data_IF_607357304959
#
_entry.id   IF_607357304959
#
_cell.length_a   1.000
_cell.length_b   1.000
_cell.length_c   1.000
_cell.angle_alpha   90.00
_cell.angle_beta   90.00
_cell.angle_gamma   90.00
#
_symmetry.space_group_name_H-M   'P 1'
#
loop_
_entity.id
_entity.type
_entity.pdbx_description
1 polymer ?
#
# COMPACT_ATOMS: atom_id res chain seq x y z
N UNK A 1 -79.93 11.78 38.31
CA UNK A 1 -79.75 11.62 37.17
C UNK A 1 -78.12 12.74 36.98
N UNK A 2 -77.48 12.82 36.63
CA UNK A 2 -76.13 13.82 36.71
C UNK A 2 -75.01 13.47 36.92
N UNK A 3 -74.46 11.95 37.30
CA UNK A 3 -73.22 11.46 37.41
C UNK A 3 -72.85 10.67 35.89
N UNK A 4 -74.16 9.78 35.51
CA UNK A 4 -74.07 9.35 34.25
C UNK A 4 -73.79 9.84 33.42
N UNK A 5 -73.68 11.24 32.48
CA UNK A 5 -73.39 11.93 31.32
C UNK A 5 -72.01 12.10 31.65
N UNK A 6 -71.50 12.83 32.82
CA UNK A 6 -69.86 12.71 32.89
C UNK A 6 -69.01 11.91 32.60
N UNK A 7 -69.64 10.33 33.30
CA UNK A 7 -68.52 8.75 32.79
C UNK A 7 -68.48 9.05 31.42
N UNK A 8 -69.51 9.28 30.42
CA UNK A 8 -69.86 8.52 29.42
C UNK A 8 -69.14 9.72 28.20
N UNK A 9 -68.87 11.21 28.59
CA UNK A 9 -68.34 12.05 28.19
C UNK A 9 -66.56 11.88 28.68
N UNK A 10 -66.43 11.85 29.29
CA UNK A 10 -64.73 10.89 29.86
C UNK A 10 -64.54 9.57 29.18
N UNK A 11 -65.12 9.14 29.01
CA UNK A 11 -65.27 7.62 27.98
C UNK A 11 -64.93 7.76 26.16
N UNK A 12 -65.58 8.55 26.35
CA UNK A 12 -65.49 9.03 24.28
C UNK A 12 -64.39 9.72 23.88
N UNK A 13 -63.87 10.90 25.37
CA UNK A 13 -62.83 11.39 24.94
C UNK A 13 -60.92 10.62 24.89
N UNK A 14 -61.47 9.70 25.75
CA UNK A 14 -60.17 8.45 26.03
C UNK A 14 -60.46 7.91 24.73
N UNK A 15 -61.80 7.19 24.55
CA UNK A 15 -61.42 6.95 22.81
C UNK A 15 -60.63 7.61 21.75
N UNK A 16 -61.43 8.81 21.67
CA UNK A 16 -60.92 9.73 20.31
C UNK A 16 -59.29 10.04 21.05
N UNK A 17 -58.71 10.03 22.18
CA UNK A 17 -57.50 9.94 22.25
C UNK A 17 -56.57 8.95 21.39
N UNK A 18 -57.01 7.58 21.73
CA UNK A 18 -56.44 6.31 21.79
C UNK A 18 -57.07 6.11 20.17
N UNK A 19 -57.35 6.67 19.39
CA UNK A 19 -57.82 6.54 18.13
C UNK A 19 -57.30 7.89 17.20
N UNK A 20 -56.81 8.36 18.09
CA UNK A 20 -55.39 9.90 17.56
C UNK A 20 -54.02 9.02 17.61
N UNK A 21 -54.19 8.37 18.53
CA UNK A 21 -52.31 7.46 18.85
C UNK A 21 -51.97 6.45 17.74
N UNK A 22 -53.21 5.80 17.37
CA UNK A 22 -53.59 4.73 16.30
C UNK A 22 -53.31 5.20 14.73
N UNK A 23 -53.65 6.47 14.60
CA UNK A 23 -53.47 6.85 13.25
C UNK A 23 -52.33 8.02 12.35
N UNK A 24 -51.25 7.60 13.06
CA UNK A 24 -50.72 8.56 12.64
C UNK A 24 -48.82 7.73 12.40
N UNK A 25 -49.31 6.39 11.82
CA UNK A 25 -48.27 5.61 11.24
C UNK A 25 -48.83 5.58 9.48
N UNK A 26 -48.11 6.66 8.88
CA UNK A 26 -47.80 6.50 7.85
C UNK A 26 -46.28 6.58 7.89
N UNK A 27 -45.81 5.35 7.71
CA UNK A 27 -44.40 5.19 7.34
C UNK A 27 -44.02 5.96 5.61
N UNK A 28 -43.92 6.39 6.40
CA UNK A 28 -43.05 7.42 4.89
C UNK A 28 -41.44 6.52 5.48
N UNK A 29 -41.33 5.38 4.75
CA UNK A 29 -40.13 5.24 4.61
C UNK A 29 -39.67 5.89 3.67
N UNK A 30 -39.17 6.98 4.15
CA UNK A 30 -37.48 7.23 3.80
C UNK A 30 -36.86 6.93 4.28
N UNK A 31 -36.62 5.49 3.53
CA UNK A 31 -35.24 4.85 3.82
C UNK A 31 -34.58 6.05 3.11
N UNK A 32 -33.92 7.02 3.87
CA UNK A 32 -32.19 7.26 3.98
C UNK A 32 -31.59 5.99 4.35
N UNK A 33 -31.75 5.42 2.65
CA UNK A 33 -30.79 4.95 2.47
C UNK A 33 -30.00 5.84 2.62
N UNK A 34 -29.18 5.96 4.16
CA UNK A 34 -27.74 6.62 3.86
C UNK A 34 -27.23 4.91 3.15
N UNK A 35 -27.25 4.97 1.62
CA UNK A 35 -26.10 4.64 1.49
C UNK A 35 -24.98 4.68 2.38
N UNK A 36 -24.40 3.26 2.62
CA UNK A 36 -23.23 3.08 3.42
C UNK A 36 -22.36 4.25 3.08
N UNK A 37 -21.92 5.53 3.76
CA UNK A 37 -20.95 6.08 3.08
C UNK A 37 -19.94 5.60 2.68
N UNK A 38 -19.82 5.29 1.18
CA UNK A 38 -18.89 4.21 0.68
C UNK A 38 -17.50 4.03 1.39
N UNK A 39 -17.02 3.35 2.21
CA UNK A 39 -15.93 3.00 2.63
C UNK A 39 -15.27 2.65 1.85
N UNK A 40 -14.37 3.20 0.91
CA UNK A 40 -13.97 2.92 -0.37
C UNK A 40 -12.49 3.59 -0.01
N UNK A 41 -11.94 2.78 -0.43
CA UNK A 41 -10.12 3.42 -0.23
C UNK A 41 -9.47 2.63 -1.50
N UNK A 42 -9.23 3.14 -2.56
CA UNK A 42 -8.70 2.45 -3.84
C UNK A 42 -6.75 2.57 -4.18
N UNK A 43 -6.08 1.20 -3.89
CA UNK A 43 -5.09 1.12 -4.12
C UNK A 43 -4.43 0.06 -4.87
N UNK A 44 -5.75 0.02 -6.21
CA UNK A 44 -5.08 -0.33 -7.17
C UNK A 44 -4.34 0.00 -8.02
N UNK A 45 -3.20 -1.03 -8.52
CA UNK A 45 -1.96 -0.24 -9.78
C UNK A 45 -1.22 0.68 -8.69
N UNK A 46 -1.13 1.06 -7.66
CA UNK A 46 -0.22 1.23 -6.74
C UNK A 46 0.96 -0.38 -6.18
N UNK A 47 2.01 0.01 -6.13
CA UNK A 47 3.42 -0.60 -5.79
C UNK A 47 3.37 -1.42 -4.72
N UNK A 48 2.77 -0.88 -3.05
CA UNK A 48 2.14 -1.46 -2.04
C UNK A 48 1.23 -1.42 -1.61
N UNK A 49 0.16 -1.83 -2.76
CA UNK A 49 -1.50 -1.68 -3.06
C UNK A 49 -1.93 -3.01 -1.57
N UNK A 50 -1.24 -4.28 -2.04
CA UNK A 50 -1.74 -4.99 -0.95
C UNK A 50 -1.62 -4.02 0.73
N UNK A 51 -0.40 -3.52 1.33
CA UNK A 51 0.01 -2.96 2.57
C UNK A 51 -0.83 -2.17 2.60
N UNK A 52 -1.39 -1.18 1.66
CA UNK A 52 -2.55 -0.43 1.93
C UNK A 52 -3.44 -0.47 2.34
N UNK A 53 -4.02 -1.81 1.68
CA UNK A 53 -5.61 -2.13 1.43
C UNK A 53 -5.26 -2.83 3.08
N UNK A 54 -4.43 -3.93 3.27
CA UNK A 54 -4.46 -4.31 4.94
C UNK A 54 -4.53 -3.71 6.21
N UNK A 55 -4.06 -2.04 5.72
CA UNK A 55 -3.39 -1.29 6.58
C UNK A 55 -5.02 -0.97 7.10
N UNK A 56 -6.23 -0.19 5.73
CA UNK A 56 -6.69 0.33 5.65
C UNK A 56 -8.25 -0.77 6.45
N UNK A 57 -8.09 -2.38 5.72
CA UNK A 57 -9.04 -2.83 6.53
C UNK A 57 -8.60 -3.44 7.99
N UNK A 58 -8.10 -2.99 8.68
CA UNK A 58 -7.69 -3.50 9.73
C UNK A 58 -6.78 -4.68 9.59
N UNK A 59 -6.30 -5.78 8.22
CA UNK A 59 -6.10 -7.11 8.44
C UNK A 59 -5.04 -6.99 9.04
N UNK A 60 -4.18 -6.80 10.00
CA UNK A 60 -3.12 -6.66 10.15
C UNK A 60 -2.40 -7.55 10.12
N UNK A 61 -2.70 -9.11 10.43
CA UNK A 61 -2.12 -10.35 10.80
C UNK A 61 -1.96 -10.24 9.07
N UNK A 62 -2.48 -10.11 8.31
CA UNK A 62 -2.00 -10.58 6.92
C UNK A 62 -0.94 -9.41 6.00
N UNK A 63 -0.28 -8.69 6.71
CA UNK A 63 1.13 -7.68 6.80
C UNK A 63 2.18 -8.73 6.70
N UNK A 64 2.89 -8.29 5.14
CA UNK A 64 4.27 -9.17 5.32
C UNK A 64 4.98 -8.12 6.09
N UNK A 65 5.01 -6.98 5.50
CA UNK A 65 5.37 -5.66 6.37
C UNK A 65 5.36 -5.26 7.67
N UNK A 66 6.34 -5.70 8.40
CA UNK A 66 6.35 -5.39 9.96
C UNK A 66 6.66 -3.74 10.53
N UNK A 67 6.12 -3.65 11.88
CA UNK A 67 5.97 -2.43 12.17
C UNK A 67 7.50 -1.78 12.37
N UNK A 68 8.43 -2.58 12.79
CA UNK A 68 10.28 -2.46 13.06
C UNK A 68 10.67 -2.78 11.32
N UNK A 69 10.28 -2.97 10.55
CA UNK A 69 11.10 -3.01 8.94
C UNK A 69 10.93 -1.58 8.69
N UNK A 70 12.29 -1.17 8.20
CA UNK A 70 12.88 -0.16 7.44
C UNK A 70 11.65 0.23 6.73
N UNK A 71 11.12 -0.80 5.86
CA UNK A 71 10.51 -0.05 4.53
C UNK A 71 8.94 0.33 5.67
N UNK A 72 8.23 0.30 6.10
CA UNK A 72 7.51 0.80 7.12
C UNK A 72 7.62 1.98 7.44
N UNK A 73 8.82 2.77 8.00
CA UNK A 73 9.51 3.59 8.18
C UNK A 73 8.88 4.41 7.44
N UNK A 74 10.04 4.18 6.38
CA UNK A 74 9.78 4.99 4.84
C UNK A 74 8.69 5.31 4.25
N UNK A 75 7.65 3.89 4.26
CA UNK A 75 6.10 4.12 3.43
C UNK A 75 5.53 5.57 4.48
N UNK A 76 6.10 5.35 5.63
CA UNK A 76 5.42 6.50 7.01
C UNK A 76 5.44 7.90 6.72
N UNK A 77 7.05 7.63 6.26
CA UNK A 77 7.45 9.60 6.20
C UNK A 77 6.87 9.65 5.00
N UNK A 78 6.86 9.39 4.10
CA UNK A 78 6.59 9.45 2.15
C UNK A 78 5.21 9.71 2.49
N UNK A 79 3.89 8.91 3.26
CA UNK A 79 2.72 9.53 3.47
C UNK A 79 2.44 10.99 4.20
N UNK A 80 3.05 10.75 5.36
CA UNK A 80 3.15 12.27 5.95
C UNK A 80 2.90 13.32 5.19
N UNK A 81 4.68 12.95 4.59
CA UNK A 81 4.77 14.34 3.78
C UNK A 81 3.89 14.29 2.37
N UNK A 82 3.60 13.42 1.80
CA UNK A 82 2.42 13.45 0.98
C UNK A 82 1.48 14.70 1.35
N UNK A 83 0.87 13.78 2.31
CA UNK A 83 -0.49 14.24 2.98
C UNK A 83 -0.08 15.35 3.29
N UNK A 84 0.58 16.12 3.94
CA UNK A 84 0.98 17.67 4.25
C UNK A 84 1.54 18.36 2.83
N UNK A 85 1.91 18.06 1.86
CA UNK A 85 1.69 18.99 0.76
C UNK A 85 0.20 18.55 -0.22
N UNK A 86 0.18 17.66 -0.34
CA UNK A 86 -1.17 17.56 -1.43
C UNK A 86 -2.60 17.66 -0.49
N UNK A 87 -2.56 17.35 1.14
CA UNK A 87 -3.55 17.59 1.58
C UNK A 87 -3.68 18.40 2.56
N UNK A 88 -2.68 19.26 2.90
CA UNK A 88 -2.54 20.56 3.69
C UNK A 88 -3.89 21.57 4.21
N UNK A 89 -4.98 21.72 3.45
CA UNK A 89 -6.07 22.37 3.32
C UNK A 89 -7.08 21.60 4.43
N UNK A 90 -6.44 20.42 5.06
CA UNK A 90 -7.42 19.01 5.42
C UNK A 90 -6.55 19.16 6.70
N UNK A 91 -5.41 19.45 7.07
CA UNK A 91 -4.74 19.48 8.02
C UNK A 91 -5.51 20.42 9.66
N UNK A 92 -5.37 19.72 10.68
CA UNK A 92 -5.82 20.12 11.68
C UNK A 92 -5.39 21.67 12.33
N UNK A 93 -5.89 22.61 12.97
CA UNK A 93 -5.48 23.70 13.32
C UNK A 93 -3.98 23.56 14.38
N UNK A 94 -3.76 22.17 14.78
CA UNK A 94 -2.87 21.84 15.90
C UNK A 94 -1.63 21.49 15.22
N UNK A 95 -1.86 20.97 13.81
CA UNK A 95 -0.97 20.70 12.97
C UNK A 95 0.55 21.02 13.26
N UNK A 96 1.29 20.13 13.34
CA UNK A 96 2.87 19.67 13.90
C UNK A 96 3.62 19.74 12.28
N UNK A 97 5.04 20.51 12.30
CA UNK A 97 5.74 20.91 11.26
C UNK A 97 6.59 19.33 11.30
N UNK A 98 6.32 18.52 10.74
CA UNK A 98 7.76 17.75 10.04
C UNK A 98 8.99 17.95 10.38
N UNK A 99 9.59 17.51 10.96
CA UNK A 99 10.92 17.87 10.71
C UNK A 99 11.95 17.36 10.14
N UNK A 100 13.05 17.76 9.49
CA UNK A 100 14.20 17.14 8.79
C UNK A 100 15.46 16.81 9.61
N UNK A 101 16.01 15.79 9.50
CA UNK A 101 17.51 15.64 9.98
C UNK A 101 18.82 16.06 9.07
N UNK A 102 18.99 17.19 9.41
CA UNK A 102 20.35 17.67 8.40
C UNK A 102 21.47 18.10 8.48
N UNK A 103 22.51 17.84 7.86
CA UNK A 103 24.00 17.82 8.48
C UNK A 103 24.66 19.32 8.69
N UNK A 104 24.64 19.31 10.18
CA UNK A 104 25.02 20.87 10.42
C UNK A 104 27.00 20.70 10.31
N UNK A 105 27.60 19.91 10.48
CA UNK A 105 28.74 19.47 10.43
C UNK A 105 29.39 18.33 9.49
N UNK A 106 30.27 18.91 8.43
CA UNK A 106 30.71 17.93 7.56
C UNK A 106 32.55 17.05 8.32
N UNK A 107 33.21 16.47 8.57
CA UNK A 107 34.16 15.87 8.22
C UNK A 107 34.31 15.70 6.88
N UNK A 108 35.82 16.46 6.61
CA UNK A 108 36.46 16.67 5.57
C UNK A 108 37.97 16.22 4.93
N UNK A 109 38.03 15.04 4.60
CA UNK A 109 39.12 13.90 4.80
C UNK A 109 39.67 14.82 3.57
N UNK A 110 41.09 15.12 2.95
CA UNK A 110 41.68 15.53 1.73
C UNK A 110 43.01 14.79 1.42
N UNK A 111 43.66 14.80 0.38
CA UNK A 111 44.52 14.11 0.13
C UNK A 111 45.52 15.20 0.25
N UNK A 112 46.96 14.51 -0.21
CA UNK A 112 48.08 15.23 0.31
C UNK A 112 48.22 16.28 -0.62
N UNK A 113 47.57 16.56 -1.72
CA UNK A 113 47.13 17.41 -2.99
C UNK A 113 46.30 18.49 -2.45
N UNK A 114 45.45 18.20 -1.50
CA UNK A 114 44.33 19.02 -1.05
C UNK A 114 42.84 18.63 -1.66
N UNK A 115 43.13 17.55 -2.43
CA UNK A 115 41.26 17.47 -2.93
C UNK A 115 40.96 15.96 -2.12
N UNK A 116 39.23 16.85 -2.32
CA UNK A 116 38.91 16.18 -1.29
C UNK A 116 38.16 14.66 -1.34
N UNK A 117 38.96 13.81 -0.94
CA UNK A 117 38.86 11.88 -0.92
C UNK A 117 37.51 11.51 -0.12
N UNK A 118 36.89 12.43 0.86
CA UNK A 118 35.55 11.48 1.72
C UNK A 118 35.13 13.31 2.40
N UNK A 119 33.40 13.12 2.37
CA UNK A 119 32.75 14.15 3.58
C UNK A 119 31.88 13.24 4.42
N UNK A 120 32.27 13.23 5.72
CA UNK A 120 30.89 12.45 6.30
C UNK A 120 30.14 13.37 7.26
N UNK A 121 29.00 12.90 7.66
CA UNK A 121 28.32 14.11 8.37
C UNK A 121 28.83 14.06 9.44
N UNK A 122 29.07 14.27 10.66
CA UNK A 122 29.54 14.16 12.07
C UNK A 122 28.54 14.69 12.92
N UNK A 123 27.62 15.36 12.89
CA UNK A 123 27.21 16.53 13.46
C UNK A 123 25.62 16.51 12.91
N UNK A 124 24.09 16.42 13.45
CA UNK A 124 23.36 16.40 12.72
C UNK A 124 22.03 17.28 13.49
N UNK A 125 21.66 18.42 13.21
CA UNK A 125 20.31 19.19 13.43
C UNK A 125 19.28 19.19 12.39
N UNK A 126 18.01 19.22 13.72
CA UNK A 126 16.74 19.00 13.03
C UNK A 126 16.52 20.27 12.69
N UNK A 127 15.69 20.62 11.18
CA UNK A 127 15.05 21.90 10.66
C UNK A 127 13.79 21.73 10.27
N UNK A 128 13.06 22.18 10.59
CA UNK A 128 11.59 22.36 10.24
C UNK A 128 11.44 21.88 8.39
N UNK A 129 10.58 21.36 8.14
CA UNK A 129 10.52 20.87 6.42
C UNK A 129 9.54 22.01 5.93
N UNK A 130 8.54 22.80 6.33
CA UNK A 130 7.65 23.99 5.89
C UNK A 130 6.74 22.93 5.86
N UNK A 131 6.64 21.40 5.83
CA UNK A 131 5.49 20.46 5.64
C UNK A 131 4.35 20.48 7.20
N UNK A 132 3.49 19.99 7.31
CA UNK A 132 2.61 19.60 8.38
C UNK A 132 2.02 18.21 8.05
N UNK A 133 1.76 17.65 9.73
CA UNK A 133 1.36 16.31 9.61
C UNK A 133 -0.10 16.47 11.07
N UNK A 134 -0.92 15.86 10.59
CA UNK A 134 -1.51 15.58 12.10
C UNK A 134 -0.58 14.89 12.93
N UNK A 135 -1.49 15.18 14.41
CA UNK A 135 -0.09 15.47 15.68
C UNK A 135 0.31 14.12 16.09
N UNK A 136 -1.49 13.19 16.15
CA UNK A 136 -1.67 11.98 16.03
C UNK A 136 -0.38 10.67 15.29
N UNK A 137 -0.72 11.08 14.20
CA UNK A 137 0.16 10.55 13.15
C UNK A 137 1.56 10.70 13.21
N UNK A 138 2.30 11.66 13.65
CA UNK A 138 3.23 12.10 13.45
C UNK A 138 4.35 11.56 14.63
N UNK A 139 3.22 11.22 16.06
CA UNK A 139 3.83 10.99 16.86
C UNK A 139 4.07 9.43 16.87
N UNK A 140 2.84 8.78 16.86
CA UNK A 140 3.39 7.53 16.15
C UNK A 140 4.25 7.17 15.31
N UNK A 141 4.62 7.79 14.20
CA UNK A 141 5.77 7.99 13.07
C UNK A 141 6.83 7.82 14.06
N UNK A 142 7.02 9.03 14.74
CA UNK A 142 8.14 9.25 15.90
C UNK A 142 8.73 7.81 16.68
N UNK A 143 7.72 7.13 17.37
CA UNK A 143 7.86 5.92 17.81
C UNK A 143 8.35 4.94 16.87
N UNK A 144 8.17 4.54 15.19
CA UNK A 144 8.77 3.53 14.61
C UNK A 144 10.27 4.50 14.48
N UNK A 145 10.58 5.53 14.08
CA UNK A 145 11.67 6.08 14.07
C UNK A 145 12.75 6.18 15.17
N UNK A 146 12.21 6.01 16.34
CA UNK A 146 12.85 5.87 17.66
C UNK A 146 13.15 3.81 17.80
N UNK A 147 12.40 3.45 16.74
CA UNK A 147 12.48 2.11 17.17
C UNK A 147 13.69 1.23 15.80
N UNK A 148 14.15 2.78 14.70
CA UNK A 148 14.83 2.24 13.47
C UNK A 148 16.24 2.86 14.10
N UNK A 149 15.62 3.92 14.28
CA UNK A 149 17.48 4.59 15.42
C UNK A 149 18.09 3.75 16.65
N UNK A 150 17.52 2.87 17.01
CA UNK A 150 17.69 1.83 18.28
C UNK A 150 18.12 0.34 17.11
N UNK A 151 18.29 0.42 16.45
CA UNK A 151 18.14 -0.94 15.15
C UNK A 151 19.19 -0.58 14.66
N UNK A 152 19.63 0.63 14.26
CA UNK A 152 20.37 1.10 13.30
C UNK A 152 22.35 0.72 12.76
N UNK A 153 22.18 -0.14 13.85
CA UNK A 153 23.84 -0.70 13.79
C UNK A 153 23.89 -2.24 13.39
N UNK A 154 22.35 -2.64 13.75
CA UNK A 154 22.18 -4.03 13.41
C UNK A 154 22.00 -4.20 11.74
N UNK A 155 20.99 -3.11 11.26
CA UNK A 155 21.04 -3.06 10.13
C UNK A 155 22.04 -2.75 8.88
N UNK A 156 23.07 -1.90 9.48
CA UNK A 156 23.89 -1.52 9.04
C UNK A 156 24.90 -2.96 8.49
N UNK A 157 24.53 -3.54 9.92
CA UNK A 157 25.77 -4.60 9.78
C UNK A 157 25.24 -6.02 8.88
N UNK A 158 23.83 -6.16 8.90
CA UNK A 158 22.99 -7.39 7.71
C UNK A 158 23.20 -6.17 6.27
N UNK A 159 23.04 -5.61 6.08
CA UNK A 159 23.14 -4.51 4.79
C UNK A 159 24.91 -4.91 4.24
N UNK A 160 26.02 -5.05 5.27
CA UNK A 160 27.84 -5.45 5.15
C UNK A 160 28.06 -6.38 5.21
N UNK A 161 27.35 -7.38 5.21
CA UNK A 161 26.94 -8.86 5.34
C UNK A 161 26.51 -9.90 4.35
N UNK A 162 25.42 -9.12 3.87
CA UNK A 162 24.49 -9.36 2.52
C UNK A 162 25.37 -9.60 1.14
N UNK A 163 25.59 -10.78 0.93
CA UNK A 163 26.23 -11.51 -0.49
C UNK A 163 25.89 -10.75 -1.61
N UNK A 164 23.91 -10.59 -1.38
CA UNK A 164 23.51 -9.48 -2.40
C UNK A 164 23.06 -8.20 -2.64
N UNK A 165 24.12 -7.46 -1.31
CA UNK A 165 23.90 -6.01 -1.31
C UNK A 165 23.72 -5.29 -2.14
N UNK A 166 24.00 -5.33 -3.59
CA UNK A 166 24.33 -4.70 -4.66
C UNK A 166 22.80 -4.83 -5.37
N UNK A 167 22.02 -5.94 -5.17
CA UNK A 167 20.60 -6.60 -6.09
C UNK A 167 19.50 -5.84 -4.85
N UNK A 168 20.14 -5.70 -3.64
CA UNK A 168 19.56 -5.42 -2.49
C UNK A 168 19.42 -4.01 -2.95
N UNK A 169 20.26 -3.28 -2.52
CA UNK A 169 20.33 -1.55 -2.83
C UNK A 169 19.47 -1.29 -4.00
N UNK A 170 19.68 -2.05 -5.71
CA UNK A 170 18.70 -1.55 -6.53
C UNK A 170 17.88 -1.98 -6.07
N UNK A 171 16.91 -2.68 -5.46
CA UNK A 171 15.43 -3.28 -5.19
C UNK A 171 15.19 -1.98 -4.32
N UNK A 172 15.50 -1.87 -3.01
CA UNK A 172 15.77 -0.29 -2.45
C UNK A 172 15.54 0.83 -2.90
N UNK A 173 15.98 1.04 -4.05
CA UNK A 173 15.71 2.24 -4.84
C UNK A 173 14.35 1.63 -5.91
N UNK A 174 14.50 0.53 -6.16
CA UNK A 174 13.31 0.47 -6.91
C UNK A 174 11.41 0.89 -6.02
N UNK A 175 11.62 0.16 -4.76
CA UNK A 175 10.66 0.10 -3.80
C UNK A 175 10.71 1.90 -3.99
N UNK A 176 11.56 2.68 -3.11
CA UNK A 176 11.95 4.02 -2.99
C UNK A 176 10.98 4.40 -4.23
N UNK A 177 11.67 4.64 -5.54
CA UNK A 177 10.24 5.26 -6.65
C UNK A 177 9.03 4.72 -6.90
N UNK A 178 8.98 2.78 -6.39
CA UNK A 178 7.57 2.63 -6.19
C UNK A 178 6.48 3.80 -5.50
N UNK A 179 7.39 3.79 -4.28
CA UNK A 179 6.70 5.01 -2.94
C UNK A 179 6.08 5.76 -3.40
N UNK A 180 7.30 6.85 -4.01
CA UNK A 180 7.20 8.25 -4.80
C UNK A 180 5.97 8.25 -5.47
N UNK A 181 5.78 7.70 -6.50
CA UNK A 181 4.93 7.19 -7.36
C UNK A 181 3.73 6.83 -6.64
N UNK A 182 3.07 6.09 -5.54
CA UNK A 182 2.07 5.39 -4.88
C UNK A 182 1.44 6.84 -4.22
N UNK A 183 2.62 7.30 -3.46
CA UNK A 183 1.79 8.57 -2.69
C UNK A 183 1.15 9.62 -3.84
N UNK A 184 1.49 9.85 -4.99
CA UNK A 184 0.99 10.77 -5.91
C UNK A 184 0.04 10.13 -6.28
N UNK A 185 -0.11 8.81 -6.39
CA UNK A 185 -1.28 8.60 -7.24
C UNK A 185 -2.21 8.27 -5.69
N UNK A 186 -2.06 7.48 -4.45
CA UNK A 186 -3.13 7.51 -3.65
C UNK A 186 -3.69 8.34 -2.87
N UNK A 187 -3.42 9.83 -3.68
CA UNK A 187 -4.12 11.11 -2.96
C UNK A 187 -4.94 11.89 -4.57
N UNK A 188 -4.20 10.72 -5.55
CA UNK A 188 -5.10 11.44 -6.75
C UNK A 188 -6.69 10.56 -6.93
N UNK A 189 -6.62 9.18 -6.65
CA UNK A 189 -7.93 8.47 -6.24
C UNK A 189 -8.24 8.56 -5.16
N UNK A 190 -8.05 8.80 -4.02
CA UNK A 190 -8.58 8.95 -2.60
C UNK A 190 -8.65 10.07 -1.91
N UNK A 191 -9.96 11.07 -1.82
CA UNK A 191 -10.30 12.35 -1.42
C UNK A 191 -9.41 13.04 0.22
N UNK A 192 -8.47 13.66 0.30
CA UNK A 192 -7.98 13.77 0.98
C UNK A 192 -8.96 13.89 2.70
N UNK A 193 -10.22 14.54 2.75
CA UNK A 193 -11.23 14.09 3.56
C UNK A 193 -12.12 13.09 3.53
N UNK A 194 -11.91 12.10 2.60
CA UNK A 194 -12.86 10.64 2.68
C UNK A 194 -12.84 9.46 3.79
N UNK A 195 -13.54 9.20 3.76
CA UNK A 195 -14.13 8.02 5.29
C UNK A 195 -12.89 7.56 4.92
N UNK A 196 -12.69 6.70 3.61
CA UNK A 196 -12.01 5.53 3.44
C UNK A 196 -10.76 6.24 3.93
N UNK A 197 -9.79 7.44 3.58
CA UNK A 197 -8.44 7.71 4.47
C UNK A 197 -8.25 8.03 5.12
N UNK A 198 -9.43 8.67 5.94
CA UNK A 198 -9.39 8.66 7.27
C UNK A 198 -8.96 7.09 8.39
N UNK A 199 -10.59 6.25 7.46
CA UNK A 199 -9.69 5.00 8.09
C UNK A 199 -8.58 4.50 8.35
N UNK A 200 -7.96 4.69 6.89
CA UNK A 200 -6.66 4.49 6.92
C UNK A 200 -5.59 4.93 7.56
N UNK A 201 -5.54 6.34 7.74
CA UNK A 201 -4.78 6.80 8.68
C UNK A 201 -5.40 6.63 10.36
N UNK A 202 -6.43 6.04 10.94
CA UNK A 202 -6.59 5.77 12.13
C UNK A 202 -6.09 4.31 12.41
N UNK A 203 -6.00 3.21 11.31
CA UNK A 203 -5.35 1.92 11.15
C UNK A 203 -3.91 2.19 10.80
N UNK A 204 -2.89 3.34 10.28
CA UNK A 204 -1.81 3.13 10.18
C UNK A 204 -1.46 3.53 11.48
N UNK A 205 -1.78 4.67 12.38
CA UNK A 205 -1.49 5.21 13.86
C UNK A 205 -1.71 3.42 14.58
N UNK A 206 -2.83 3.03 14.64
CA UNK A 206 -2.89 1.88 15.61
C UNK A 206 -2.03 0.52 15.10
N UNK A 207 -1.32 0.30 13.78
CA UNK A 207 -0.39 -0.62 13.80
C UNK A 207 1.29 0.19 13.93
N UNK A 208 1.05 1.23 13.81
CA UNK A 208 2.24 1.77 14.03
C UNK A 208 2.34 2.33 15.47
N UNK A 209 1.60 1.99 16.18
CA UNK A 209 1.22 2.03 17.98
C UNK A 209 1.38 0.37 18.32
N UNK A 210 1.56 -0.60 17.54
CA UNK A 210 1.07 -1.98 17.91
C UNK A 210 0.05 -2.11 18.54
N UNK A 211 -1.55 -1.59 18.30
CA UNK A 211 -2.42 -1.27 18.98
C UNK A 211 -3.41 -2.46 17.97
N UNK A 212 -4.05 -2.70 18.53
CA UNK A 212 -5.35 -3.43 18.04
C UNK A 212 -5.57 -2.52 16.84
N UNK A 213 -6.11 -3.36 15.55
CA UNK A 213 -6.70 -2.38 14.29
C UNK A 213 -8.45 -2.21 14.77
N UNK A 214 -9.16 -1.54 13.64
CA UNK A 214 -10.35 -0.85 13.43
C UNK A 214 -10.57 -2.09 12.84
N UNK A 215 -10.72 -3.29 12.82
CA UNK A 215 -11.22 -4.39 11.93
C UNK A 215 -12.44 -4.06 10.97
N UNK A 216 -12.29 -4.21 9.44
CA UNK A 216 -13.17 -4.72 8.69
C UNK A 216 -13.92 -5.78 8.65
N UNK A 217 -15.18 -6.25 8.38
CA UNK A 217 -15.84 -7.48 8.65
C UNK A 217 -15.29 -8.11 6.91
N UNK A 218 -15.31 -7.08 5.96
CA UNK A 218 -15.07 -7.49 4.58
C UNK A 218 -13.57 -8.36 4.21
N UNK A 219 -13.47 -9.32 4.41
CA UNK A 219 -11.70 -9.92 3.83
C UNK A 219 -11.17 -8.83 2.48
N UNK A 220 -9.74 -8.57 2.46
CA UNK A 220 -9.46 -7.93 1.72
C UNK A 220 -9.45 -9.30 -0.07
N UNK A 221 -9.13 -8.48 -0.83
CA UNK A 221 -9.22 -9.32 -2.14
C UNK A 221 -8.10 -10.22 -2.54
N UNK A 222 -6.78 -9.48 -1.68
CA UNK A 222 -5.75 -9.82 -1.60
C UNK A 222 -5.46 -11.81 -0.62
N UNK A 223 -6.12 -11.43 0.35
CA UNK A 223 -6.38 -12.30 1.06
C UNK A 223 -7.32 -13.51 0.59
N UNK A 224 -8.39 -13.50 -0.40
CA UNK A 224 -9.36 -14.39 -0.84
C UNK A 224 -8.60 -14.97 -2.21
N UNK A 225 -7.55 -13.71 -2.96
CA UNK A 225 -6.82 -14.17 -4.19
C UNK A 225 -5.44 -15.22 -3.63
N UNK A 226 -4.72 -15.15 -2.46
CA UNK A 226 -4.24 -16.23 -1.94
C UNK A 226 -4.19 -17.18 -1.43
N UNK A 227 -5.45 -17.28 -0.82
CA UNK A 227 -6.27 -18.75 -0.10
C UNK A 227 -7.10 -19.16 -1.81
N UNK A 228 -7.43 -18.81 -2.81
CA UNK A 228 -7.88 -19.40 -3.97
C UNK A 228 -7.01 -19.79 -4.53
N UNK A 229 -5.64 -19.32 -4.39
CA UNK A 229 -4.52 -19.45 -5.60
C UNK A 229 -4.79 -19.18 -7.21
N UNK A 230 -4.09 -19.33 -7.92
CA UNK A 230 -3.94 -19.09 -9.63
C UNK A 230 -5.47 -19.75 -10.26
N UNK A 231 -5.94 -18.96 -10.84
CA UNK A 231 -6.91 -19.71 -12.16
C UNK A 231 -6.06 -21.57 -12.51
N UNK A 232 -7.03 -22.00 -12.78
CA UNK A 232 -6.58 -23.47 -13.49
C UNK A 232 -6.94 -23.08 -15.18
N UNK A 233 -6.68 -24.10 -16.18
CA UNK A 233 -6.78 -24.21 -17.61
C UNK A 233 -5.86 -23.15 -18.65
N UNK A 234 -6.53 -22.80 -19.12
CA UNK A 234 -5.64 -21.77 -20.45
C UNK A 234 -5.20 -20.55 -20.41
N UNK A 235 -4.26 -19.98 -19.80
CA UNK A 235 -3.82 -19.16 -20.09
C UNK A 235 -2.94 -18.21 -20.50
N UNK A 236 -3.44 -16.54 -20.66
CA UNK A 236 -2.33 -15.65 -21.73
C UNK A 236 -1.33 -15.55 -20.64
N UNK A 237 -0.15 -16.53 -20.82
CA UNK A 237 0.77 -16.32 -20.03
C UNK A 237 1.58 -15.15 -20.68
N UNK A 238 1.58 -14.78 -21.88
CA UNK A 238 2.34 -13.70 -23.07
C UNK A 238 1.94 -12.16 -21.95
N UNK A 239 0.41 -12.27 -21.69
CA UNK A 239 0.04 -10.69 -21.40
C UNK A 239 0.73 -10.66 -19.92
N UNK A 240 0.32 -11.74 -19.07
CA UNK A 240 0.76 -12.12 -18.07
C UNK A 240 1.98 -11.61 -17.55
N UNK A 241 2.87 -12.14 -18.37
CA UNK A 241 4.27 -11.70 -17.94
C UNK A 241 4.53 -10.27 -18.94
N UNK A 242 3.90 -9.87 -19.75
CA UNK A 242 3.94 -8.71 -19.82
C UNK A 242 3.40 -7.37 -19.09
N UNK A 243 3.14 -7.67 -18.89
CA UNK A 243 2.10 -6.97 -17.55
C UNK A 243 2.94 -6.66 -16.28
N UNK A 244 3.16 -7.92 -15.80
CA UNK A 244 4.60 -8.23 -14.63
C UNK A 244 6.12 -7.40 -15.06
N UNK A 245 6.34 -7.48 -16.48
CA UNK A 245 7.72 -7.15 -16.66
C UNK A 245 7.61 -5.75 -16.98
N UNK A 246 6.57 -5.24 -17.68
CA UNK A 246 6.05 -3.73 -17.51
C UNK A 246 5.80 -2.76 -16.57
N UNK A 247 5.18 -3.32 -15.74
CA UNK A 247 5.54 -2.67 -13.71
C UNK A 247 6.39 -2.80 -13.34
N UNK A 248 7.66 -3.58 -13.37
CA UNK A 248 8.71 -3.78 -12.89
C UNK A 248 9.27 -2.79 -13.60
N UNK A 249 9.46 -2.81 -14.68
CA UNK A 249 10.24 -1.85 -15.65
C UNK A 249 10.21 0.20 -15.34
N UNK A 250 8.87 0.16 -14.93
CA UNK A 250 8.34 1.92 -14.88
C UNK A 250 9.34 2.23 -13.27
N UNK A 251 10.12 1.25 -12.48
CA UNK A 251 11.65 2.14 -11.49
C UNK A 251 12.83 1.90 -12.05
N UNK A 252 12.62 1.23 -13.58
CA UNK A 252 14.32 0.74 -13.78
C UNK A 252 15.03 2.44 -14.51
N UNK A 253 16.09 2.49 -13.99
CA UNK A 253 16.45 3.64 -14.09
C UNK A 253 17.28 4.14 -15.70
N UNK A 254 17.88 3.38 -16.39
CA UNK A 254 18.39 3.72 -17.31
C UNK A 254 17.39 2.88 -18.24
N UNK A 255 17.03 1.27 -18.41
CA UNK A 255 16.40 0.69 -19.25
C UNK A 255 15.15 0.98 -19.24
N UNK A 256 14.35 1.27 -20.42
CA UNK A 256 12.89 1.09 -20.64
C UNK A 256 12.25 -0.21 -21.69
N UNK A 257 11.58 -0.55 -21.12
CA UNK A 257 10.73 -2.10 -21.39
C UNK A 257 10.21 -1.39 -22.88
N UNK A 258 9.66 -2.85 -23.87
CA UNK A 258 9.29 -2.26 -24.99
C UNK A 258 8.18 -3.38 -24.40
N UNK A 259 6.39 -2.66 -24.02
CA UNK A 259 5.73 -3.32 -23.86
C UNK A 259 4.83 -4.45 -25.34
N UNK A 260 4.63 -5.47 -25.13
CA UNK A 260 4.31 -6.81 -26.12
C UNK A 260 5.48 -7.37 -26.37
N UNK A 261 6.63 -7.10 -25.52
CA UNK A 261 7.87 -7.53 -26.72
C UNK A 261 7.68 -9.30 -25.39
N UNK A 262 7.05 -9.45 -25.49
CA UNK A 262 6.82 -10.74 -24.49
C UNK A 262 6.91 -11.96 -25.44
N UNK A 263 8.05 -13.00 -25.74
CA UNK A 263 8.54 -14.03 -26.81
C UNK A 263 9.03 -15.27 -25.96
N UNK A 264 8.89 -16.16 -26.67
CA UNK A 264 9.65 -17.09 -25.93
C UNK A 264 9.45 -17.97 -24.60
N UNK A 265 8.02 -18.01 -24.41
CA UNK A 265 7.27 -18.06 -23.23
C UNK A 265 7.42 -19.57 -23.21
N UNK A 266 8.66 -20.33 -22.35
CA UNK A 266 8.37 -21.19 -21.49
C UNK A 266 7.68 -21.96 -20.74
N UNK A 267 7.22 -23.33 -19.98
CA UNK A 267 6.86 -23.40 -18.97
C UNK A 267 7.49 -24.56 -18.48
N UNK A 268 9.06 -25.23 -17.68
CA UNK A 268 9.76 -25.92 -16.73
C UNK A 268 8.63 -26.75 -16.52
N UNK A 269 8.45 -26.76 -14.98
CA UNK A 269 7.59 -27.49 -14.84
C UNK A 269 5.94 -27.33 -13.83
N UNK A 270 5.02 -28.37 -13.88
CA UNK A 270 3.68 -27.83 -13.68
C UNK A 270 3.14 -28.73 -11.91
N UNK A 271 2.57 -27.67 -11.18
CA UNK A 271 1.83 -28.49 -10.58
C UNK A 271 1.22 -29.64 -10.03
N UNK A 272 0.27 -30.20 -8.92
CA UNK A 272 -0.40 -31.23 -9.23
C UNK A 272 -2.00 -30.74 -9.61
N UNK A 273 -2.20 -29.43 -9.67
CA UNK A 273 -3.22 -28.56 -10.50
C UNK A 273 -3.34 -28.74 -12.07
N UNK A 274 -1.59 -28.77 -12.07
CA UNK A 274 -1.40 -28.38 -13.82
C UNK A 274 -1.30 -26.47 -14.03
N UNK A 275 -0.72 -26.67 -13.30
CA UNK A 275 -0.41 -24.60 -12.67
C UNK A 275 0.78 -25.04 -13.32
N UNK A 276 1.39 -23.64 -13.91
CA UNK A 276 3.15 -23.54 -13.96
C UNK A 276 3.56 -23.49 -12.92
N UNK A 277 4.81 -23.57 -12.43
CA UNK A 277 5.82 -23.39 -11.59
C UNK A 277 6.66 -22.69 -11.36
N UNK A 278 7.19 -22.99 -12.68
CA UNK A 278 8.00 -21.68 -13.76
C UNK A 278 7.52 -21.22 -15.03
N UNK A 279 7.78 -20.40 -14.69
CA UNK A 279 7.50 -19.27 -16.64
C UNK A 279 9.11 -19.06 -16.54
N UNK A 280 9.61 -19.03 -18.13
CA UNK A 280 10.46 -18.13 -18.44
C UNK A 280 10.39 -17.78 -20.00
N UNK A 281 10.68 -16.27 -20.53
CA UNK A 281 10.61 -15.94 -21.63
C UNK A 281 11.21 -14.36 -21.91
N UNK A 282 11.49 -14.15 -23.34
CA UNK A 282 12.65 -12.84 -23.39
C UNK A 282 11.94 -11.72 -23.51
N UNK A 283 12.40 -10.64 -23.72
CA UNK A 283 11.74 -9.78 -23.15
C UNK A 283 12.69 -8.54 -24.30
N UNK A 284 12.05 -7.18 -24.63
CA UNK A 284 13.36 -6.47 -25.54
C UNK A 284 13.41 -5.36 -24.41
N UNK A 285 14.53 -4.33 -24.80
CA UNK A 285 14.43 -3.02 -23.96
C UNK A 285 15.18 -2.05 -24.73
N UNK A 286 15.16 -0.60 -24.62
CA UNK A 286 15.65 0.13 -25.02
C UNK A 286 16.72 1.11 -23.82
N UNK A 287 18.34 1.21 -23.77
CA UNK A 287 18.95 1.69 -23.08
C UNK A 287 20.06 2.44 -23.84
N UNK A 288 21.05 3.17 -23.02
CA UNK A 288 22.20 4.02 -24.02
C UNK A 288 23.32 3.21 -24.77
N UNK A 289 23.07 1.68 -24.98
CA UNK A 289 23.61 0.87 -26.53
C UNK A 289 22.57 0.69 -27.36
N UNK A 290 21.44 1.24 -27.17
CA UNK A 290 20.09 0.75 -27.98
C UNK A 290 19.70 0.27 -27.78
N UNK A 291 18.85 -0.64 -28.79
CA UNK A 291 18.13 -2.00 -28.24
C UNK A 291 18.71 -2.98 -28.12
N UNK A 292 17.97 -3.83 -26.91
CA UNK A 292 18.72 -4.83 -26.34
C UNK A 292 17.69 -5.80 -26.20
N UNK A 293 18.05 -7.33 -25.97
CA UNK A 293 17.37 -8.37 -25.63
C UNK A 293 17.24 -8.34 -23.70
N UNK A 294 16.11 -8.97 -23.10
CA UNK A 294 16.79 -10.14 -21.73
C UNK A 294 16.06 -11.11 -21.81
N UNK A 295 16.37 -11.74 -20.07
CA UNK A 295 14.78 -12.63 -20.17
C UNK A 295 14.74 -12.36 -18.52
N UNK A 296 13.91 -13.11 -18.60
CA UNK A 296 12.93 -13.08 -17.02
C UNK A 296 12.60 -14.43 -16.72
N UNK A 297 12.54 -14.84 -15.57
CA UNK A 297 11.98 -16.29 -15.14
C UNK A 297 11.51 -15.95 -13.78
N UNK A 298 10.13 -16.76 -13.72
CA UNK A 298 9.20 -16.07 -12.70
C UNK A 298 8.63 -17.38 -12.16
N UNK A 299 9.04 -17.64 -11.04
CA UNK A 299 8.17 -18.73 -10.05
C UNK A 299 6.84 -18.69 -9.60
N UNK A 300 5.94 -19.22 -9.36
CA UNK A 300 4.97 -19.52 -8.65
C UNK A 300 4.57 -20.59 -8.05
N UNK A 301 3.99 -19.94 -6.66
CA UNK A 301 3.52 -20.81 -5.62
C UNK A 301 1.82 -20.52 -5.22
N UNK A 302 1.71 -21.58 -5.14
CA UNK A 302 -0.09 -22.03 -5.09
C UNK A 302 -0.81 -21.63 -6.65
N UNK A 303 -0.15 -21.66 -7.45
CA UNK A 303 -0.82 -21.29 -9.12
C UNK A 303 -0.15 -19.39 -8.85
N UNK A 304 0.22 -19.10 -8.32
CA UNK A 304 0.57 -17.40 -8.14
C UNK A 304 2.15 -17.13 -8.48
N UNK A 305 1.86 -16.18 -9.22
CA UNK A 305 3.56 -15.69 -9.44
C UNK A 305 3.57 -14.80 -7.95
N UNK A 306 5.32 -15.40 -7.29
CA UNK A 306 5.43 -15.26 -6.51
C UNK A 306 7.05 -14.25 -6.37
N UNK A 307 8.03 -14.44 -7.27
CA UNK A 307 9.07 -13.73 -7.78
C UNK A 307 9.41 -14.65 -9.26
N UNK A 308 10.34 -12.80 -9.37
CA UNK A 308 10.76 -12.25 -10.86
C UNK A 308 11.89 -12.05 -10.46
N UNK A 309 12.77 -13.09 -11.27
CA UNK A 309 14.16 -12.95 -11.74
C UNK A 309 14.20 -12.60 -13.13
N UNK A 310 15.00 -11.35 -13.15
CA UNK A 310 15.88 -10.40 -14.63
C UNK A 310 17.06 -11.17 -14.52
N UNK A 311 17.62 -11.40 -16.13
CA UNK A 311 18.57 -11.65 -16.51
C UNK A 311 20.29 -11.26 -15.66
N UNK A 312 19.97 -10.29 -15.36
CA UNK A 312 20.77 -9.28 -14.93
C UNK A 312 21.01 -8.92 -13.24
N UNK A 313 19.91 -9.89 -12.59
CA UNK A 313 19.80 -9.76 -11.25
C UNK A 313 18.79 -11.27 -10.89
N UNK A 314 19.66 -12.38 -11.38
CA UNK A 314 19.23 -13.63 -11.45
C UNK A 314 19.43 -14.39 -10.05
N UNK A 315 19.41 -13.74 -8.93
CA UNK A 315 19.59 -14.01 -7.47
C UNK A 315 18.47 -13.53 -6.85
N UNK A 316 17.94 -12.19 -7.36
CA UNK A 316 17.01 -11.03 -6.79
C UNK A 316 15.57 -11.48 -6.83
N UNK A 317 14.88 -12.15 -5.71
CA UNK A 317 13.78 -12.19 -6.05
C UNK A 317 12.41 -10.92 -5.81
N UNK A 318 11.89 -10.37 -7.25
CA UNK A 318 11.56 -8.92 -7.66
C UNK A 318 10.01 -10.05 -7.02
N UNK A 319 9.44 -8.79 -6.09
CA UNK A 319 8.07 -8.86 -5.33
C UNK A 319 6.74 -8.67 -6.82
N UNK A 320 6.18 -9.29 -7.35
CA UNK A 320 5.53 -9.22 -8.24
C UNK A 320 3.99 -7.99 -7.80
N UNK A 321 3.32 -7.74 -8.71
CA UNK A 321 2.59 -6.37 -7.91
C UNK A 321 0.89 -7.18 -7.85
N UNK A 322 0.69 -7.12 -6.62
CA UNK A 322 -0.39 -7.39 -6.09
C UNK A 322 -1.96 -6.97 -6.79
N UNK A 323 -2.11 -6.51 -7.34
CA UNK A 323 -2.93 -6.15 -8.10
C UNK A 323 -3.44 -7.08 -9.35
N UNK A 324 -1.67 -7.05 -9.54
CA UNK A 324 -1.81 -7.73 -11.50
C UNK A 324 -1.97 -9.33 -11.01
N UNK A 325 -1.92 -9.95 -9.86
CA UNK A 325 -1.97 -11.00 -9.14
C UNK A 325 -3.22 -11.31 -8.73
N UNK A 326 -3.69 -10.40 -8.67
CA UNK A 326 -5.66 -10.65 -7.90
C UNK A 326 -6.06 -10.40 -9.29
N UNK A 327 -5.63 -9.81 -10.24
CA UNK A 327 -6.52 -9.86 -11.69
C UNK A 327 -6.29 -11.13 -12.31
N UNK A 328 -4.80 -11.76 -12.25
CA UNK A 328 -4.14 -13.00 -12.54
C UNK A 328 -5.68 -14.01 -12.31
N UNK A 329 -5.84 -14.19 -10.62
CA UNK A 329 -6.38 -14.69 -9.88
C UNK A 329 -8.15 -14.94 -10.52
N UNK A 330 -8.29 -13.84 -10.90
CA UNK A 330 -9.87 -13.28 -11.15
C UNK A 330 -9.86 -13.80 -12.66
N UNK A 331 -9.27 -14.40 -12.91
CA UNK A 331 -9.64 -14.91 -14.52
C UNK A 331 -9.60 -13.94 -15.42
N UNK A 332 -8.91 -12.96 -15.26
CA UNK A 332 -8.64 -11.43 -16.20
C UNK A 332 -7.32 -11.85 -17.53
N UNK A 333 -6.97 -12.99 -17.45
CA UNK A 333 -6.15 -13.35 -18.50
C UNK A 333 -6.09 -14.91 -18.77
N UNK A 334 -7.46 -15.77 -18.61
CA UNK A 334 -8.09 -16.44 -19.42
C UNK A 334 -8.31 -16.56 -21.40
N UNK A 335 -7.72 -17.53 -21.85
CA UNK A 335 -8.09 -17.00 -23.60
C UNK A 335 -9.29 -17.19 -24.06
#
# INVERSE_FOLDING_TARGET
MKSSVQFFRLLILSIIWLLFVSLSFSNTNDSYTTSPVELEFKTDGLYFAEFYDYIYRGHFENLEIKRDDMIFMLIFDKYLRAYGGQCDSYLPQNKVEIMNEVCKTEEVTKNGWGDVISRVCIEYTWVGSGLYAKPKLYDAYAEIDQIQRSKGLNTMMQMITDPNSMGNSVDLIHKTNGLKNDMIKLFQMNACNSAGLKRFDENLELFALNKASIRMQQASKYTAMKKSGGPTGDQNFNKLIDDLVNDQSKTWAFNRYTAGSISNVQSSVRDSEGRPRELSANYSFSGFSGNSRGSVRITFENGLPKCIYFYDYPQNCKTPNSSILAAFAAGKYSK
#
